data_IF_567210593913
#
_entry.id   IF_567210593913
#
_cell.length_a   1.000
_cell.length_b   1.000
_cell.length_c   1.000
_cell.angle_alpha   90.00
_cell.angle_beta   90.00
_cell.angle_gamma   90.00
#
_symmetry.space_group_name_H-M   'P 1'
#
loop_
_entity.id
_entity.type
_entity.pdbx_description
1 polymer ?
#
# COMPACT_ATOMS: atom_id res chain seq x y z
N UNK A 1 -6.05 -12.66 -2.79
CA UNK A 1 -4.43 -13.18 -2.95
C UNK A 1 -3.67 -12.09 -2.28
N UNK A 2 -3.19 -12.10 -1.64
CA UNK A 2 -2.15 -11.63 -1.22
C UNK A 2 -0.76 -11.17 -2.25
N UNK A 3 -0.77 -10.18 -2.68
CA UNK A 3 0.41 -9.61 -3.49
C UNK A 3 1.80 -9.69 -2.65
N UNK A 4 2.77 -10.26 -3.52
CA UNK A 4 3.74 -9.79 -2.63
C UNK A 4 4.65 -8.72 -3.64
N UNK A 5 5.67 -7.32 -3.22
CA UNK A 5 5.96 -6.35 -3.61
C UNK A 5 7.61 -6.77 -3.24
N UNK A 6 8.39 -6.43 -3.90
CA UNK A 6 9.85 -6.50 -3.70
C UNK A 6 11.00 -5.49 -3.85
N UNK A 7 11.25 -5.19 -3.26
CA UNK A 7 12.39 -4.19 -3.09
C UNK A 7 13.60 -4.52 -2.77
N UNK A 8 14.75 -3.64 -2.65
CA UNK A 8 15.89 -3.35 -1.89
C UNK A 8 16.50 -3.07 -1.12
N UNK A 9 17.02 -2.99 0.04
CA UNK A 9 17.20 -2.12 0.95
C UNK A 9 18.05 -0.78 0.50
N UNK A 10 16.95 0.16 0.91
CA UNK A 10 17.60 1.74 0.43
C UNK A 10 17.38 1.76 -0.64
N UNK A 11 16.66 0.93 -1.35
CA UNK A 11 16.03 1.46 -3.03
C UNK A 11 14.70 2.75 -2.32
N UNK A 12 14.66 3.69 -3.35
CA UNK A 12 13.47 4.12 -3.34
C UNK A 12 12.60 3.31 -5.06
N UNK A 13 13.33 3.01 -5.34
CA UNK A 13 12.41 2.35 -7.04
C UNK A 13 12.26 0.66 -7.19
N UNK A 14 11.28 0.36 -7.53
CA UNK A 14 9.73 0.92 -8.18
C UNK A 14 8.99 1.50 -6.81
N UNK A 15 8.06 2.35 -7.27
CA UNK A 15 7.02 2.95 -6.59
C UNK A 15 6.31 1.83 -6.19
N UNK A 16 5.27 1.61 -5.28
CA UNK A 16 4.42 0.39 -4.39
C UNK A 16 3.16 0.66 -5.02
N UNK A 17 2.76 0.44 -6.20
CA UNK A 17 1.73 0.59 -6.62
C UNK A 17 0.60 -0.85 -6.43
N UNK A 18 -0.48 -0.72 -5.98
CA UNK A 18 -1.33 -1.77 -5.81
C UNK A 18 -2.68 -1.13 -6.27
N UNK A 19 -3.72 -2.29 -6.54
CA UNK A 19 -4.92 -2.14 -7.12
C UNK A 19 -5.78 -2.62 -5.74
N UNK A 20 -6.79 -1.82 -5.19
CA UNK A 20 -8.11 -2.16 -4.02
C UNK A 20 -8.78 -2.85 -4.67
N UNK A 21 -9.08 -3.64 -3.91
CA UNK A 21 -10.15 -4.46 -4.50
C UNK A 21 -11.38 -5.21 -2.87
N UNK A 22 -12.39 -5.62 -3.43
CA UNK A 22 -13.55 -5.45 -2.57
C UNK A 22 -13.39 -7.32 -2.49
N UNK A 23 -14.36 -7.64 -1.55
CA UNK A 23 -14.19 -9.19 -1.17
C UNK A 23 -14.64 -10.20 -2.41
N UNK A 24 -15.26 -9.71 -3.76
CA UNK A 24 -15.27 -9.97 -4.74
C UNK A 24 -14.44 -10.56 -5.39
N UNK A 25 -13.22 -9.24 -5.15
CA UNK A 25 -11.86 -9.38 -6.15
C UNK A 25 -12.09 -8.03 -7.10
N UNK A 26 -13.06 -7.11 -7.04
CA UNK A 26 -13.74 -6.52 -8.13
C UNK A 26 -12.44 -5.08 -7.85
N UNK A 27 -12.31 -4.01 -8.41
CA UNK A 27 -11.58 -3.12 -8.46
C UNK A 27 -12.69 -1.94 -7.80
N UNK A 28 -12.00 -2.04 -6.74
CA UNK A 28 -13.38 -0.85 -6.06
C UNK A 28 -12.96 0.81 -6.52
N UNK A 29 -13.86 1.64 -6.99
CA UNK A 29 -13.69 3.26 -7.03
C UNK A 29 -13.63 4.01 -6.00
N UNK A 30 -12.24 4.28 -6.02
CA UNK A 30 -11.83 5.07 -4.68
C UNK A 30 -11.48 7.01 -5.06
N UNK A 31 -11.80 7.28 -6.69
CA UNK A 31 -11.94 8.28 -6.69
C UNK A 31 -11.98 9.87 -6.45
N UNK A 32 -13.72 9.75 -5.11
CA UNK A 32 -13.77 10.82 -3.87
C UNK A 32 -13.48 10.36 -2.67
N UNK A 33 -12.20 9.34 -2.57
CA UNK A 33 -11.23 9.48 -1.49
C UNK A 33 -11.04 10.43 -1.20
N UNK A 34 -11.13 10.99 0.33
CA UNK A 34 -10.73 12.37 0.84
C UNK A 34 -8.79 11.99 1.17
N UNK A 35 -8.45 10.74 1.55
CA UNK A 35 -7.30 9.75 2.02
C UNK A 35 -6.93 9.01 1.86
N UNK A 36 -5.64 8.75 1.23
CA UNK A 36 -5.39 7.34 1.28
C UNK A 36 -4.02 7.06 1.85
N UNK A 37 -3.85 6.16 2.63
CA UNK A 37 -2.98 5.70 3.38
C UNK A 37 -2.42 4.66 3.37
N UNK A 38 -1.31 4.33 3.46
CA UNK A 38 -0.19 3.19 3.81
C UNK A 38 0.17 3.31 5.01
N UNK A 39 -0.35 2.29 5.42
CA UNK A 39 0.33 1.56 6.88
C UNK A 39 1.53 0.06 6.54
N UNK A 40 2.28 0.07 7.02
CA UNK A 40 3.10 -0.79 7.19
C UNK A 40 4.08 -1.14 8.21
N UNK A 41 4.14 -2.30 8.58
CA UNK A 41 4.91 -2.92 10.14
C UNK A 41 5.68 -4.13 9.69
N UNK A 42 6.51 -4.70 10.76
CA UNK A 42 6.90 -6.01 10.74
C UNK A 42 6.09 -6.79 11.43
N UNK A 43 5.81 -8.23 11.29
CA UNK A 43 4.92 -9.29 12.09
C UNK A 43 5.22 -8.65 13.56
N UNK A 44 4.51 -8.30 14.36
CA UNK A 44 4.48 -8.15 15.81
C UNK A 44 5.36 -6.96 16.24
N UNK A 45 5.64 -6.37 15.16
CA UNK A 45 6.83 -4.82 15.82
C UNK A 45 6.09 -3.62 15.49
N UNK A 46 6.73 -2.55 15.59
CA UNK A 46 6.18 -1.12 15.28
C UNK A 46 5.85 -0.61 13.79
N UNK A 47 5.53 0.14 13.86
CA UNK A 47 4.95 0.99 12.54
C UNK A 47 5.99 0.76 11.63
N UNK A 48 6.52 0.98 10.45
CA UNK A 48 7.74 1.20 9.68
C UNK A 48 6.88 2.53 9.10
N UNK A 49 5.84 2.21 8.20
CA UNK A 49 5.43 3.51 7.50
C UNK A 49 3.83 3.61 7.59
N UNK A 50 3.50 4.86 7.94
CA UNK A 50 2.17 5.63 8.02
C UNK A 50 2.43 6.70 7.33
N UNK A 51 2.02 6.63 6.49
CA UNK A 51 2.20 7.94 5.32
C UNK A 51 1.20 7.74 3.79
N UNK A 52 0.89 9.00 3.54
CA UNK A 52 0.00 9.00 2.71
C UNK A 52 0.22 8.49 1.24
N UNK A 53 -0.49 7.99 0.35
CA UNK A 53 -0.76 7.84 -0.52
C UNK A 53 -0.99 8.08 -2.02
N UNK A 54 -0.44 8.33 -3.04
CA UNK A 54 -0.84 9.17 -4.27
C UNK A 54 -2.27 8.00 -4.64
N UNK A 55 -3.75 8.70 -4.89
CA UNK A 55 -4.66 8.39 -5.27
C UNK A 55 -4.22 8.42 -7.09
N UNK A 56 -4.11 7.45 -7.37
CA UNK A 56 -4.74 7.12 -9.00
C UNK A 56 -5.85 6.84 -9.65
N UNK A 57 -6.54 6.78 -9.08
CA UNK A 57 -7.84 6.54 -9.32
C UNK A 57 -8.67 7.71 -9.94
N UNK A 58 -9.07 7.87 -11.24
CA UNK A 58 -9.62 9.15 -11.28
C UNK A 58 -11.23 8.56 -12.26
N UNK A 59 -11.67 7.64 -11.44
CA UNK A 59 -13.12 7.01 -11.64
C UNK A 59 -13.14 5.83 -12.87
N UNK A 60 -12.75 6.12 -13.68
CA UNK A 60 -11.96 5.39 -15.15
C UNK A 60 -12.09 3.61 -14.89
N UNK A 61 -12.64 3.17 -15.47
CA UNK A 61 -12.19 1.62 -15.48
C UNK A 61 -10.71 0.97 -15.35
N UNK A 62 -9.82 1.99 -16.16
CA UNK A 62 -8.66 1.72 -16.27
C UNK A 62 -7.79 2.23 -15.23
N UNK A 63 -8.13 2.80 -14.16
CA UNK A 63 -7.38 3.27 -12.83
C UNK A 63 -8.24 3.10 -12.06
N UNK A 64 -9.36 2.33 -12.02
CA UNK A 64 -10.03 1.83 -10.63
C UNK A 64 -9.28 1.50 -9.32
N UNK A 65 -9.45 1.65 -8.32
CA UNK A 65 -8.92 1.57 -7.02
C UNK A 65 -7.05 1.31 -7.05
N UNK A 66 -6.65 2.28 -8.11
CA UNK A 66 -5.03 2.30 -7.93
C UNK A 66 -4.66 3.30 -7.10
N UNK A 67 -3.80 2.82 -6.50
CA UNK A 67 -2.99 3.80 -5.40
C UNK A 67 -1.42 3.86 -5.78
N UNK A 68 -0.67 4.52 -5.24
CA UNK A 68 0.76 4.37 -5.43
C UNK A 68 2.01 5.05 -4.10
N UNK A 69 2.22 4.49 -3.62
CA UNK A 69 3.16 5.02 -2.73
C UNK A 69 4.70 5.44 -3.40
N UNK A 70 5.28 6.36 -3.11
CA UNK A 70 6.66 6.96 -3.78
C UNK A 70 7.67 6.57 -2.21
N UNK A 71 8.17 5.74 -1.86
CA UNK A 71 9.15 5.11 -0.93
C UNK A 71 9.97 6.88 -0.66
N UNK A 72 10.30 6.84 0.51
CA UNK A 72 11.09 7.52 1.30
C UNK A 72 12.48 7.05 2.06
N UNK A 73 13.13 7.94 2.28
CA UNK A 73 14.47 7.67 2.50
C UNK A 73 13.95 7.03 4.13
N UNK A 74 14.12 5.88 4.73
CA UNK A 74 14.00 5.30 5.89
C UNK A 74 13.04 4.56 5.77
N UNK A 75 12.39 4.08 4.60
CA UNK A 75 11.15 3.18 4.76
C UNK A 75 11.76 2.10 4.29
N UNK A 76 12.97 1.94 3.67
CA UNK A 76 13.49 0.58 2.77
C UNK A 76 14.81 0.46 3.83
N UNK A 77 15.41 1.29 4.24
CA UNK A 77 16.49 0.72 5.03
C UNK A 77 16.63 0.10 5.83
N UNK A 78 15.65 -1.13 5.74
CA UNK A 78 15.73 -2.02 6.81
C UNK A 78 14.97 -3.52 6.08
N UNK A 79 15.83 -4.60 6.03
CA UNK A 79 15.68 -5.58 5.35
C UNK A 79 14.65 -6.62 6.29
N UNK A 80 13.71 -6.75 5.36
CA UNK A 80 12.93 -7.90 6.31
C UNK A 80 11.62 -8.32 5.59
N UNK A 81 10.41 -9.06 6.24
CA UNK A 81 8.87 -9.16 5.66
C UNK A 81 7.92 -8.33 6.29
N UNK A 82 7.43 -7.33 5.46
CA UNK A 82 6.71 -6.51 5.70
C UNK A 82 5.27 -6.32 5.92
N UNK A 83 4.53 -6.55 6.58
CA UNK A 83 2.79 -6.45 6.19
C UNK A 83 2.11 -5.07 5.53
N UNK A 84 1.52 -4.87 4.78
CA UNK A 84 1.30 -3.72 4.55
C UNK A 84 -0.18 -3.28 4.24
N UNK A 85 -1.11 -2.79 4.69
CA UNK A 85 -2.62 -2.82 4.55
C UNK A 85 -2.56 -1.02 4.01
N UNK A 86 -3.52 -0.89 2.88
CA UNK A 86 -4.30 0.62 2.43
C UNK A 86 -5.17 1.03 3.15
N UNK A 87 -5.87 2.13 4.01
CA UNK A 87 -6.47 2.70 4.62
C UNK A 87 -7.12 3.90 3.40
N UNK A 88 -8.51 3.89 3.80
CA UNK A 88 -9.01 4.70 2.44
C UNK A 88 -10.41 5.37 3.43
N UNK A 89 -10.26 6.85 3.57
CA UNK A 89 -10.98 7.84 3.90
C UNK A 89 -11.94 8.40 3.25
N UNK A 90 -13.26 8.09 3.29
CA UNK A 90 -14.45 9.28 2.78
C UNK A 90 -14.94 10.34 3.18
N UNK A 91 -15.31 11.06 2.35
CA UNK A 91 -16.07 12.25 3.26
C UNK A 91 -16.83 11.99 4.76
N UNK A 92 -17.72 11.19 4.45
CA UNK A 92 -19.03 10.45 4.80
C UNK A 92 -19.40 9.20 5.68
N UNK A 93 -18.13 8.46 5.65
CA UNK A 93 -18.34 6.93 5.76
C UNK A 93 -17.18 6.92 6.54
N UNK A 94 -17.10 5.61 7.65
CA UNK A 94 -16.50 5.10 8.01
C UNK A 94 -15.07 4.54 6.95
N UNK A 95 -13.77 4.70 7.43
CA UNK A 95 -12.36 4.30 7.05
C UNK A 95 -12.26 3.20 6.76
N UNK A 96 -12.20 2.35 5.15
CA UNK A 96 -12.22 0.98 4.98
C UNK A 96 -10.69 0.55 4.85
N UNK A 97 -10.03 -0.36 5.27
CA UNK A 97 -8.87 -1.20 4.96
C UNK A 97 -8.44 -1.93 4.12
N UNK A 98 -8.08 -2.32 3.18
CA UNK A 98 -7.46 -2.82 2.29
C UNK A 98 -5.83 -4.08 2.13
N UNK A 99 -6.17 -5.16 2.10
CA UNK A 99 -7.53 -5.85 1.71
C UNK A 99 -8.05 -6.09 3.03
N UNK A 100 -9.65 -6.53 2.58
CA UNK A 100 -9.66 -7.08 3.68
C UNK A 100 -10.08 -8.29 4.57
N UNK A 101 -9.37 -9.15 3.77
CA UNK A 101 -8.89 -10.59 4.03
C UNK A 101 -7.43 -10.77 4.68
N UNK A 102 -7.01 -9.55 4.83
CA UNK A 102 -5.24 -9.62 5.56
C UNK A 102 -4.73 -8.61 5.49
N UNK A 103 -3.25 -8.87 4.77
CA UNK A 103 -2.56 -7.92 4.56
C UNK A 103 -1.69 -7.94 2.98
N UNK A 104 -1.45 -7.00 2.28
CA UNK A 104 -0.06 -7.11 1.24
C UNK A 104 1.29 -7.68 2.49
N UNK A 105 2.31 -8.15 1.41
CA UNK A 105 3.42 -8.24 1.80
C UNK A 105 4.15 -7.64 1.33
N UNK A 106 5.54 -6.93 1.86
CA UNK A 106 6.15 -5.77 1.42
C UNK A 106 7.75 -6.72 1.64
N UNK A 107 8.50 -7.21 1.23
CA UNK A 107 10.10 -8.03 1.15
C UNK A 107 11.44 -7.07 0.58
N UNK A 108 11.44 -5.88 1.39
CA UNK A 108 13.53 -5.89 1.07
C UNK A 108 14.02 -6.31 1.70
N UNK A 109 14.96 -7.13 0.56
CA UNK A 109 15.94 -8.06 0.65
C UNK A 109 17.19 -7.12 0.70
N UNK A 110 18.11 -7.49 1.43
CA UNK A 110 19.64 -6.95 1.55
C UNK A 110 19.75 -6.60 0.34
N UNK A 111 20.60 -5.21 0.53
CA UNK A 111 21.35 -5.18 -1.30
C UNK A 111 22.43 -4.87 -0.97
N UNK A 112 23.57 -6.16 -1.85
CA UNK A 112 24.88 -6.54 -1.71
C UNK A 112 25.90 -5.60 -1.89
N UNK A 113 25.61 -4.49 -2.56
CA UNK A 113 26.52 -2.90 -2.57
C UNK A 113 25.39 -1.90 -2.94
#
# INVERSE_FOLDING_TARGET
MSEIFYLKQGNLRPSYVVILKDADKNPVNISTATAVRLHMKTPGGAIKVDAEMINRDDGTEALRGKCEYEWQAGDSDTAGTFYAEVEVTWPDTDPETFPNDGYNIVKITEKLA
#
